data_IF_377747968800
#
_entry.id   IF_377747968800
#
_cell.length_a   1.000
_cell.length_b   1.000
_cell.length_c   1.000
_cell.angle_alpha   90.00
_cell.angle_beta   90.00
_cell.angle_gamma   90.00
#
_symmetry.space_group_name_H-M   'P 1'
#
loop_
_entity.id
_entity.type
_entity.pdbx_description
1 polymer ?
#
# COMPACT_ATOMS: atom_id res chain seq x y z
N UNK A 1 -1.21 6.38 -6.49
CA UNK A 1 -1.11 4.68 -5.80
C UNK A 1 -2.20 5.03 -4.74
N UNK A 2 -2.51 4.91 -3.65
CA UNK A 2 -3.15 5.17 -2.42
C UNK A 2 -4.59 4.74 -2.96
N UNK A 3 -5.01 5.80 -4.15
CA UNK A 3 -6.73 5.78 -4.69
C UNK A 3 -6.78 4.46 -5.51
N UNK A 4 -5.53 3.82 -5.86
CA UNK A 4 -5.65 2.78 -6.96
C UNK A 4 -6.09 1.53 -5.74
N UNK A 5 -5.24 1.37 -4.84
CA UNK A 5 -5.25 0.62 -3.88
C UNK A 5 -6.13 0.20 -3.10
N UNK A 6 -7.11 1.46 -2.70
CA UNK A 6 -8.08 1.29 -2.36
C UNK A 6 -9.32 0.96 -2.67
N UNK A 7 -9.40 0.83 -4.74
CA UNK A 7 -10.54 0.25 -5.39
C UNK A 7 -10.24 -1.10 -5.94
N UNK A 8 -8.61 -1.61 -5.72
CA UNK A 8 -8.66 -2.69 -5.89
C UNK A 8 -8.96 -4.12 -4.08
N UNK A 9 -8.68 -2.88 -3.31
CA UNK A 9 -9.07 -3.53 -1.72
C UNK A 9 -10.39 -3.78 -1.70
N UNK A 10 -11.19 -2.83 -1.90
CA UNK A 10 -12.37 -2.51 -2.12
C UNK A 10 -12.81 -3.51 -2.53
N UNK A 11 -12.85 -3.97 -3.61
CA UNK A 11 -13.24 -5.29 -5.00
C UNK A 11 -13.22 -6.51 -3.96
N UNK A 12 -12.10 -6.50 -3.62
CA UNK A 12 -11.71 -8.15 -2.79
C UNK A 12 -12.82 -8.04 -1.68
N UNK A 13 -12.71 -6.83 -0.99
CA UNK A 13 -13.81 -6.87 0.34
C UNK A 13 -15.53 -6.93 -0.01
N UNK A 14 -15.97 -6.47 -1.80
CA UNK A 14 -17.02 -6.67 -2.10
C UNK A 14 -17.19 -8.22 -2.36
N UNK A 15 -16.41 -9.12 -3.24
CA UNK A 15 -16.42 -9.88 -3.45
C UNK A 15 -16.54 -11.17 -2.33
N UNK A 16 -15.90 -10.85 -1.02
CA UNK A 16 -16.20 -11.61 -0.24
C UNK A 16 -16.40 -10.96 1.47
N UNK A 17 -17.48 -10.54 1.12
CA UNK A 17 -17.62 -9.58 2.32
C UNK A 17 -17.84 -10.07 3.80
N UNK A 18 -18.34 -11.38 3.97
CA UNK A 18 -18.17 -12.38 5.55
C UNK A 18 -17.31 -13.02 5.90
N UNK A 19 -15.99 -13.16 4.83
CA UNK A 19 -14.66 -13.76 5.29
C UNK A 19 -13.92 -13.04 4.56
N UNK A 20 -14.02 -12.02 4.68
CA UNK A 20 -12.42 -11.00 4.58
C UNK A 20 -11.23 -11.13 5.41
N UNK A 21 -10.61 -11.77 4.61
CA UNK A 21 -9.36 -11.57 5.85
C UNK A 21 -8.38 -10.78 5.38
N UNK A 22 -7.94 -9.83 6.42
CA UNK A 22 -6.94 -9.17 6.67
C UNK A 22 -5.19 -9.32 5.65
N UNK A 23 -5.11 -10.65 5.69
CA UNK A 23 -3.91 -10.96 4.54
C UNK A 23 -4.56 -10.82 3.48
N UNK A 24 -5.57 -11.65 3.22
CA UNK A 24 -6.11 -11.59 1.09
C UNK A 24 -5.99 -9.42 1.11
N UNK A 25 -6.77 -8.52 1.77
CA UNK A 25 -6.40 -7.63 1.18
C UNK A 25 -4.63 -6.79 1.11
N UNK A 26 -4.00 -7.15 2.10
CA UNK A 26 -3.09 -7.07 2.22
C UNK A 26 -2.16 -7.39 1.06
N UNK A 27 -1.88 -9.08 0.48
CA UNK A 27 -1.54 -9.41 -0.11
C UNK A 27 -2.22 -8.66 -2.21
N UNK A 28 -3.15 -8.47 -2.28
CA UNK A 28 -4.10 -7.83 -3.02
C UNK A 28 -3.56 -6.46 -3.44
N UNK A 29 -3.15 -5.59 -2.27
CA UNK A 29 -2.58 -4.54 -2.11
C UNK A 29 -1.00 -4.27 -2.90
N UNK A 30 0.06 -5.63 -1.98
CA UNK A 30 1.04 -5.21 -2.27
C UNK A 30 0.92 -6.06 -3.63
N UNK A 31 1.08 -6.88 -4.20
CA UNK A 31 0.76 -7.26 -5.46
C UNK A 31 0.73 -5.98 -6.70
N UNK A 32 -0.33 -5.59 -6.24
CA UNK A 32 -1.00 -4.58 -7.54
C UNK A 32 0.07 -3.55 -6.95
N UNK A 33 0.55 -2.88 -5.83
CA UNK A 33 1.27 -1.95 -5.38
C UNK A 33 2.86 -1.98 -6.22
N UNK A 34 3.06 -3.44 -6.19
CA UNK A 34 4.00 -4.03 -6.61
C UNK A 34 4.51 -3.69 -8.28
N UNK A 35 3.50 -4.11 -8.67
CA UNK A 35 3.10 -3.80 -10.54
C UNK A 35 3.30 -2.09 -10.88
N UNK A 36 2.43 -1.67 -9.64
CA UNK A 36 2.40 0.01 -10.30
C UNK A 36 3.36 0.47 -9.82
N UNK A 37 4.59 0.34 -9.42
CA UNK A 37 5.59 0.99 -9.06
C UNK A 37 6.71 0.44 -10.16
N UNK A 38 6.72 -0.87 -10.29
CA UNK A 38 7.56 -1.22 -11.70
C UNK A 38 7.04 -0.43 -12.76
N UNK A 39 5.87 -0.16 -13.21
CA UNK A 39 5.69 0.77 -14.29
C UNK A 39 6.13 2.09 -14.47
N UNK A 40 5.81 2.49 -13.12
CA UNK A 40 6.57 4.49 -12.54
C UNK A 40 8.03 4.20 -12.80
N UNK A 41 8.67 3.22 -12.18
CA UNK A 41 10.03 3.15 -11.89
C UNK A 41 10.51 3.36 -13.61
N UNK A 42 9.73 2.50 -14.94
CA UNK A 42 10.41 2.44 -15.87
C UNK A 42 10.03 3.74 -16.52
N UNK A 43 8.87 4.19 -16.60
CA UNK A 43 8.33 5.36 -16.76
C UNK A 43 9.90 6.62 -16.57
N UNK A 44 9.80 6.35 -14.74
CA UNK A 44 10.23 7.52 -14.76
C UNK A 44 11.96 7.53 -15.17
N UNK A 45 12.59 6.27 -15.41
CA UNK A 45 13.96 5.79 -16.01
C UNK A 45 13.97 6.63 -17.38
N UNK A 46 12.80 6.92 -18.11
CA UNK A 46 12.75 6.90 -19.62
C UNK A 46 13.45 8.53 -19.09
N UNK A 47 12.22 9.23 -18.64
CA UNK A 47 12.48 10.91 -18.03
C UNK A 47 13.59 11.09 -17.84
N UNK A 48 13.93 10.59 -16.89
CA UNK A 48 15.34 10.53 -16.34
C UNK A 48 16.79 10.77 -17.17
N UNK A 49 16.51 9.94 -18.10
CA UNK A 49 17.40 9.53 -19.31
C UNK A 49 17.58 10.38 -20.65
N UNK A 50 16.10 10.68 -20.63
CA UNK A 50 16.12 10.78 -22.30
C UNK A 50 15.58 12.07 -22.22
N UNK A 51 14.17 12.82 -21.65
CA UNK A 51 13.82 13.67 -21.58
C UNK A 51 14.36 14.96 -20.47
N UNK A 52 14.56 14.66 -19.15
CA UNK A 52 15.53 15.35 -18.76
C UNK A 52 16.85 15.09 -17.88
N UNK A 53 17.74 14.93 -18.46
CA UNK A 53 19.04 14.44 -17.58
C UNK A 53 19.00 15.54 -16.48
N UNK A 54 19.12 16.78 -16.37
CA UNK A 54 19.80 17.46 -15.09
C UNK A 54 18.49 17.66 -14.05
N UNK A 55 17.66 16.89 -14.19
CA UNK A 55 16.80 16.34 -13.08
C UNK A 55 17.73 15.21 -12.00
N UNK A 56 18.25 14.89 -12.65
CA UNK A 56 18.99 13.74 -11.68
C UNK A 56 19.55 14.23 -11.17
N UNK A 57 20.65 15.08 -11.14
CA UNK A 57 21.85 16.19 -10.44
C UNK A 57 20.97 16.90 -9.45
N UNK A 58 19.79 17.34 -9.66
CA UNK A 58 18.84 18.25 -9.03
C UNK A 58 18.25 17.37 -7.99
N UNK A 59 17.87 16.42 -8.09
CA UNK A 59 16.97 15.25 -7.17
C UNK A 59 18.18 14.65 -6.33
N UNK A 60 19.50 14.24 -6.31
CA UNK A 60 20.99 13.46 -6.19
C UNK A 60 20.94 14.79 -5.15
N UNK A 61 21.12 15.88 -5.38
CA UNK A 61 21.35 16.81 -4.09
C UNK A 61 20.13 17.25 -3.36
N UNK A 62 18.96 17.09 -3.61
CA UNK A 62 18.25 17.43 -2.89
C UNK A 62 17.33 16.54 -1.81
N UNK A 63 17.61 15.14 -2.16
CA UNK A 63 17.36 13.68 -1.93
C UNK A 63 18.84 13.30 -0.86
N UNK A 64 18.86 13.44 0.78
CA UNK A 64 20.42 13.38 1.38
C UNK A 64 19.87 11.89 1.17
N UNK A 65 19.34 10.76 1.70
CA UNK A 65 19.53 9.49 1.02
C UNK A 65 19.68 8.85 -0.41
N UNK A 66 19.59 9.68 -1.10
CA UNK A 66 19.84 9.75 -2.60
C UNK A 66 21.50 10.96 -2.70
N UNK A 67 21.75 11.37 -2.13
CA UNK A 67 23.14 12.10 -2.27
C UNK A 67 24.63 11.44 -2.48
N UNK A 68 24.86 11.21 -3.29
CA UNK A 68 26.16 10.67 -3.87
C UNK A 68 26.10 9.21 -4.39
N UNK A 69 24.78 8.66 -4.90
CA UNK A 69 24.16 7.49 -5.86
C UNK A 69 24.49 8.18 -7.19
N UNK A 70 24.96 7.07 -8.03
CA UNK A 70 24.85 7.22 -9.46
C UNK A 70 23.30 6.96 -9.73
N UNK A 71 23.35 7.48 -11.24
CA UNK A 71 21.94 7.44 -11.79
C UNK A 71 21.19 6.02 -11.61
N UNK A 72 21.54 5.12 -11.71
CA UNK A 72 21.08 3.28 -11.21
C UNK A 72 20.49 3.47 -9.56
N UNK A 73 21.35 4.09 -8.60
CA UNK A 73 20.68 4.41 -7.00
C UNK A 73 19.71 4.82 -6.69
N UNK A 74 19.29 6.34 -7.54
CA UNK A 74 18.25 6.97 -7.57
C UNK A 74 17.37 6.35 -8.19
N UNK A 75 17.01 5.47 -9.40
CA UNK A 75 16.19 4.99 -9.78
C UNK A 75 15.83 3.79 -9.02
N UNK A 76 16.54 2.81 -7.94
CA UNK A 76 16.57 1.98 -7.14
C UNK A 76 15.57 2.66 -5.57
N UNK A 77 15.89 4.15 -5.43
CA UNK A 77 15.22 4.34 -4.56
C UNK A 77 14.33 4.95 -4.71
N UNK A 78 13.73 5.47 -5.78
CA UNK A 78 12.19 5.45 -6.35
C UNK A 78 11.71 4.43 -6.12
N UNK A 79 12.30 3.45 -6.84
CA UNK A 79 11.55 2.22 -6.79
C UNK A 79 10.57 1.39 -5.57
N UNK A 80 11.87 1.59 -4.15
CA UNK A 80 12.01 1.65 -2.72
C UNK A 80 10.84 2.48 -2.70
N UNK A 81 11.03 3.66 -2.75
CA UNK A 81 10.05 4.36 -2.26
C UNK A 81 8.43 4.63 -2.76
N UNK A 82 8.20 3.59 -3.82
CA UNK A 82 6.97 3.37 -4.30
C UNK A 82 6.43 1.96 -3.47
N UNK A 83 7.29 0.63 -3.60
CA UNK A 83 7.11 -0.53 -2.88
C UNK A 83 6.58 0.58 -0.89
N UNK A 84 7.51 1.12 -0.60
CA UNK A 84 6.99 1.48 1.31
C UNK A 84 6.16 2.12 0.97
N UNK A 85 5.08 2.77 0.19
CA UNK A 85 4.13 3.44 -0.18
C UNK A 85 2.94 2.59 -0.29
N UNK A 86 3.23 1.51 -1.03
CA UNK A 86 2.14 0.72 -1.49
C UNK A 86 1.75 -0.85 -0.24
N UNK A 87 2.78 -0.70 1.02
CA UNK A 87 3.17 -1.29 1.81
C UNK A 87 1.84 -0.51 3.01
N UNK A 88 2.94 0.73 3.17
CA UNK A 88 2.01 1.67 3.91
C UNK A 88 0.38 1.81 3.80
N UNK A 89 0.39 1.93 2.20
CA UNK A 89 -1.35 2.38 1.96
C UNK A 89 -1.95 1.38 2.08
N UNK A 90 -1.75 -0.24 2.12
CA UNK A 90 -2.41 -1.21 1.82
C UNK A 90 -2.99 -1.02 3.60
N UNK A 91 -1.80 -1.16 4.51
CA UNK A 91 -2.26 -1.19 6.15
C UNK A 91 -3.08 -0.54 6.74
N UNK A 92 -3.08 0.26 6.06
CA UNK A 92 -4.29 1.97 6.29
C UNK A 92 -5.45 1.59 5.84
N UNK A 93 -5.93 1.17 4.22
CA UNK A 93 -6.67 1.16 3.96
C UNK A 93 -7.79 -0.18 4.16
N UNK A 94 -6.81 -1.30 4.57
CA UNK A 94 -7.75 -2.65 5.07
C UNK A 94 -8.60 -1.99 6.39
N UNK A 95 -8.01 -1.66 7.25
CA UNK A 95 -9.04 -1.45 8.99
C UNK A 95 -10.24 -0.36 8.19
N UNK A 96 -10.25 0.37 7.50
CA UNK A 96 -11.50 1.21 6.73
C UNK A 96 -12.46 0.17 6.46
N UNK A 97 -12.38 -1.11 6.00
CA UNK A 97 -13.17 -2.04 5.64
C UNK A 97 -13.97 -3.22 6.72
N UNK A 98 -12.91 -3.38 7.87
CA UNK A 98 -13.25 -4.00 8.88
C UNK A 98 -14.12 -2.90 9.62
N UNK A 99 -15.55 -3.79 10.19
CA UNK A 99 -16.24 -2.84 11.18
C UNK A 99 -15.70 -3.02 12.82
N UNK A 100 -15.10 -2.33 13.49
CA UNK A 100 -14.56 -2.65 14.57
C UNK A 100 -15.69 -3.95 15.23
N UNK A 101 -15.11 -4.40 16.04
CA UNK A 101 -15.32 -5.60 17.09
C UNK A 101 -16.85 -5.13 18.27
N UNK A 102 -17.65 -3.96 17.87
CA UNK A 102 -18.32 -3.80 18.74
C UNK A 102 -19.99 -3.90 17.69
N UNK A 103 -20.27 -4.97 17.14
CA UNK A 103 -21.31 -5.67 16.39
C UNK A 103 -22.38 -6.23 17.32
N UNK A 104 -23.42 -5.49 17.78
CA UNK A 104 -24.78 -5.99 18.86
C UNK A 104 -24.55 -7.42 18.86
N UNK A 105 -24.52 -8.23 17.40
CA UNK A 105 -23.94 -10.21 17.70
C UNK A 105 -23.56 -10.38 18.38
N UNK A 106 -22.17 -9.88 18.68
CA UNK A 106 -20.95 -10.20 19.59
C UNK A 106 -21.88 -10.37 21.29
N UNK A 107 -21.98 -9.05 21.38
CA UNK A 107 -22.70 -8.84 22.32
C UNK A 107 -24.02 -9.65 23.25
N UNK A 108 -24.84 -10.62 21.85
CA UNK A 108 -25.78 -11.98 22.20
C UNK A 108 -25.08 -13.34 22.58
N UNK A 109 -24.08 -13.10 21.97
CA UNK A 109 -23.04 -14.22 22.34
C UNK A 109 -22.51 -14.18 23.96
N UNK A 110 -22.14 -13.43 24.52
CA UNK A 110 -21.44 -12.82 25.92
C UNK A 110 -22.83 -12.94 26.77
N UNK A 111 -24.19 -13.39 26.61
CA UNK A 111 -24.71 -13.70 27.77
C UNK A 111 -23.74 -13.96 29.03
N UNK A 112 -24.06 -13.18 30.29
CA UNK A 112 -23.22 -13.97 31.23
C UNK A 112 -23.54 -15.31 31.44
N UNK A 113 -22.84 -16.06 32.26
CA UNK A 113 -22.95 -17.11 32.58
C UNK A 113 -23.65 -17.54 33.98
N UNK A 114 -24.08 -16.79 34.18
CA UNK A 114 -24.85 -16.59 35.50
C UNK A 114 -26.15 -16.31 35.30
N UNK A 115 -26.89 -17.36 35.38
CA UNK A 115 -28.42 -17.38 35.40
C UNK A 115 -28.33 -18.75 36.00
N UNK A 116 -27.86 -19.68 36.68
CA UNK A 116 -28.23 -20.64 37.72
C UNK A 116 -28.03 -19.87 38.93
N UNK A 117 -29.12 -19.32 39.97
CA UNK A 117 -28.43 -19.59 41.42
C UNK A 117 -30.54 -19.82 42.04
#
# INVERSE_FOLDING_TARGET
MAIGLYFIIRSVFKSQPNDFKYMDGFLSGLASGFLISVVFTVFMAIYLFEINPDLVQEMSASIPLASGTDEVGLLLFIFLSGVSTAIVSSLLIIPIFKQSWNTRGMRNSQKPLNQNS
#
